data_IF_679982800699
#
_entry.id   IF_679982800699
#
_cell.length_a   1.000
_cell.length_b   1.000
_cell.length_c   1.000
_cell.angle_alpha   90.00
_cell.angle_beta   90.00
_cell.angle_gamma   90.00
#
_symmetry.space_group_name_H-M   'P 1'
#
loop_
_entity.id
_entity.type
_entity.pdbx_description
1 polymer ?
#
# COMPACT_ATOMS: atom_id res chain seq x y z
N UNK A 1 -46.02 -2.51 4.96
CA UNK A 1 -44.52 -3.52 5.26
C UNK A 1 -43.42 -2.15 5.24
N UNK A 2 -42.67 -2.56 6.57
CA UNK A 2 -41.87 -1.87 6.92
C UNK A 2 -40.72 -1.75 5.99
N UNK A 3 -39.90 -0.54 5.95
CA UNK A 3 -38.98 -0.36 4.82
C UNK A 3 -37.56 -1.56 5.35
N UNK A 4 -37.03 -1.79 4.44
CA UNK A 4 -35.71 -2.46 4.12
C UNK A 4 -34.53 -1.81 4.06
N UNK A 5 -33.34 -1.75 3.37
CA UNK A 5 -31.72 -1.30 3.28
C UNK A 5 -30.83 -2.45 2.93
N UNK A 6 -30.40 -1.72 1.93
CA UNK A 6 -29.07 -2.88 0.72
C UNK A 6 -28.37 -2.79 1.59
N UNK A 7 -27.83 -3.72 1.71
CA UNK A 7 -26.37 -4.51 2.63
C UNK A 7 -25.09 -3.26 2.43
N UNK A 8 -24.88 -3.14 1.27
CA UNK A 8 -23.18 -2.59 1.38
C UNK A 8 -23.49 -0.93 1.69
N UNK A 9 -24.80 0.08 1.11
CA UNK A 9 -24.36 1.23 1.49
C UNK A 9 -25.35 1.92 2.18
N UNK A 10 -26.73 0.76 2.38
CA UNK A 10 -27.70 1.60 3.58
C UNK A 10 -28.70 2.46 2.36
N UNK A 11 -29.07 2.22 1.43
CA UNK A 11 -30.03 3.03 1.19
C UNK A 11 -31.03 2.28 1.18
N UNK A 12 -32.19 2.95 1.67
CA UNK A 12 -33.39 3.04 2.36
C UNK A 12 -34.60 2.50 1.00
N UNK A 13 -35.31 1.38 0.72
CA UNK A 13 -36.35 0.82 0.41
C UNK A 13 -37.33 0.62 0.84
N UNK A 14 -38.25 1.77 0.79
CA UNK A 14 -39.65 1.66 1.12
C UNK A 14 -40.55 0.33 1.40
N UNK A 15 -41.04 0.53 1.84
CA UNK A 15 -42.59 -0.80 1.85
C UNK A 15 -43.54 0.02 1.44
N UNK A 16 -44.16 -1.20 0.67
CA UNK A 16 -45.42 -0.34 -0.64
C UNK A 16 -46.35 0.00 0.52
N UNK A 17 -46.85 1.34 0.47
CA UNK A 17 -48.20 2.17 1.26
C UNK A 17 -47.28 3.00 2.31
N UNK A 18 -45.86 3.06 2.40
CA UNK A 18 -45.62 3.52 3.64
C UNK A 18 -44.81 4.95 2.85
N UNK A 19 -44.38 5.49 4.08
CA UNK A 19 -44.17 6.84 3.90
C UNK A 19 -44.96 7.60 3.16
N UNK A 20 -46.41 7.43 3.17
CA UNK A 20 -47.28 8.86 2.39
C UNK A 20 -46.62 9.96 2.88
N UNK A 21 -46.68 10.91 1.81
CA UNK A 21 -46.07 12.60 2.19
C UNK A 21 -44.52 12.60 2.64
N UNK A 22 -44.12 11.50 2.88
CA UNK A 22 -42.34 11.91 3.16
C UNK A 22 -41.56 10.90 2.31
N UNK A 23 -41.93 10.47 1.35
CA UNK A 23 -41.20 9.29 0.08
C UNK A 23 -39.76 10.10 -0.42
N UNK A 24 -40.49 11.40 -0.98
CA UNK A 24 -39.32 12.34 -1.69
C UNK A 24 -38.51 12.60 -0.82
N UNK A 25 -38.58 12.85 0.67
CA UNK A 25 -37.20 12.72 1.33
C UNK A 25 -36.09 11.69 1.44
N UNK A 26 -36.93 10.54 1.37
CA UNK A 26 -36.47 9.05 1.50
C UNK A 26 -35.60 8.97 -0.28
N UNK A 27 -36.23 9.45 -0.72
CA UNK A 27 -35.95 9.23 -2.65
C UNK A 27 -33.99 10.33 -2.37
N UNK A 28 -34.43 11.82 -2.00
CA UNK A 28 -33.76 12.81 -2.05
C UNK A 28 -32.63 12.16 -1.07
N UNK A 29 -32.71 11.65 0.13
CA UNK A 29 -31.41 11.69 1.27
C UNK A 29 -30.86 10.02 0.46
N UNK A 30 -31.52 9.42 -0.54
CA UNK A 30 -30.84 7.89 -1.14
C UNK A 30 -29.90 8.52 -2.56
N UNK A 31 -30.51 9.08 -3.11
CA UNK A 31 -29.50 10.28 -3.92
C UNK A 31 -28.11 10.54 -3.43
N UNK A 32 -28.54 11.45 -2.37
CA UNK A 32 -27.60 12.04 -1.21
C UNK A 32 -26.40 10.64 -1.15
N UNK A 33 -27.43 9.62 -0.45
CA UNK A 33 -26.52 8.61 -0.14
C UNK A 33 -25.40 7.53 -1.15
N UNK A 34 -26.09 7.72 -2.62
CA UNK A 34 -25.16 7.14 -3.96
C UNK A 34 -24.06 8.48 -4.22
N UNK A 35 -24.38 9.60 -4.10
CA UNK A 35 -23.92 10.27 -4.19
C UNK A 35 -22.11 10.18 -3.46
N UNK A 36 -22.34 10.13 -1.71
CA UNK A 36 -21.65 10.31 -1.06
C UNK A 36 -20.78 8.73 -1.37
N UNK A 37 -21.48 7.72 -1.26
CA UNK A 37 -20.84 6.26 -2.32
C UNK A 37 -19.82 6.13 -3.16
N UNK A 38 -20.22 7.29 -4.23
CA UNK A 38 -19.72 7.06 -5.55
C UNK A 38 -18.39 8.40 -5.07
N UNK A 39 -18.52 9.17 -4.62
CA UNK A 39 -17.71 10.55 -4.89
C UNK A 39 -16.96 11.04 -3.68
N UNK A 40 -17.41 10.66 -2.69
CA UNK A 40 -17.62 11.26 -1.44
C UNK A 40 -16.31 11.24 -0.51
N UNK A 41 -15.16 12.40 0.00
CA UNK A 41 -14.35 12.56 0.05
C UNK A 41 -14.23 13.20 1.58
N UNK A 42 -13.87 12.27 2.42
CA UNK A 42 -14.18 13.13 3.98
C UNK A 42 -12.24 13.07 4.71
N UNK A 43 -11.97 14.47 4.94
CA UNK A 43 -10.98 13.87 6.28
C UNK A 43 -11.86 14.08 7.60
N UNK A 44 -11.64 12.36 8.84
CA UNK A 44 -12.11 12.04 9.70
C UNK A 44 -10.86 12.46 10.69
N UNK A 45 -11.39 13.29 11.77
CA UNK A 45 -10.15 14.04 12.94
C UNK A 45 -10.43 12.77 14.02
N UNK A 46 -9.12 12.02 14.46
CA UNK A 46 -9.56 11.32 15.13
C UNK A 46 -8.63 12.00 16.28
N UNK A 47 -9.13 11.53 18.06
CA UNK A 47 -8.80 12.12 18.97
C UNK A 47 -8.72 11.09 20.22
N UNK A 48 -8.11 9.89 19.75
CA UNK A 48 -8.18 8.64 20.32
C UNK A 48 -7.45 7.40 19.97
N UNK A 49 -6.60 6.86 20.76
CA UNK A 49 -6.26 5.51 19.97
C UNK A 49 -7.25 4.67 19.89
N UNK A 50 -8.43 4.37 21.07
CA UNK A 50 -9.45 3.62 20.67
C UNK A 50 -8.50 2.17 21.01
N UNK A 51 -9.53 0.64 21.00
CA UNK A 51 -8.55 -0.26 21.09
C UNK A 51 -9.29 -1.47 20.37
N UNK A 52 -8.78 -2.69 20.18
CA UNK A 52 -9.45 -3.81 19.88
C UNK A 52 -11.31 -4.40 20.52
N UNK A 53 -11.33 -3.93 21.35
CA UNK A 53 -12.88 -3.64 22.08
C UNK A 53 -13.55 -2.51 22.01
N UNK A 54 -13.15 -0.92 21.66
CA UNK A 54 -13.42 -0.32 21.60
C UNK A 54 -12.84 0.97 20.73
N UNK A 55 -12.92 0.03 19.36
CA UNK A 55 -12.41 1.17 18.45
C UNK A 55 -12.93 2.61 18.26
N UNK A 56 -12.63 3.40 17.11
CA UNK A 56 -12.64 4.40 17.08
C UNK A 56 -14.04 3.89 15.72
N UNK A 57 -15.23 3.93 15.48
CA UNK A 57 -16.42 3.54 14.59
C UNK A 57 -16.31 4.49 13.29
N UNK A 58 -16.48 3.57 12.12
CA UNK A 58 -16.56 4.14 10.94
C UNK A 58 -18.08 3.43 10.32
N UNK A 59 -18.96 4.51 10.45
CA UNK A 59 -20.21 3.53 10.20
C UNK A 59 -20.34 4.07 8.57
N UNK A 60 -21.25 3.01 7.98
CA UNK A 60 -22.10 2.82 7.22
C UNK A 60 -23.39 2.45 7.92
N UNK A 61 -24.71 3.92 7.82
CA UNK A 61 -25.76 4.18 8.61
C UNK A 61 -26.98 3.96 7.98
N UNK A 62 -27.45 2.70 8.05
CA UNK A 62 -28.84 3.14 7.00
C UNK A 62 -29.77 4.35 6.98
N UNK A 63 -29.89 4.73 5.82
CA UNK A 63 -31.19 5.46 5.22
C UNK A 63 -30.31 6.95 5.94
N UNK A 64 -29.25 7.05 5.96
CA UNK A 64 -28.45 8.84 6.35
C UNK A 64 -27.10 8.44 5.85
N UNK A 65 -26.69 9.40 5.78
CA UNK A 65 -25.31 9.97 5.53
C UNK A 65 -24.58 9.89 6.69
N UNK A 66 -23.15 8.97 6.23
CA UNK A 66 -22.11 8.68 7.29
C UNK A 66 -20.72 8.32 6.42
N UNK A 67 -20.05 8.84 7.55
CA UNK A 67 -18.05 8.54 7.08
C UNK A 67 -17.74 7.36 6.52
N UNK A 68 -18.48 6.28 7.14
CA UNK A 68 -17.49 4.97 6.34
C UNK A 68 -17.92 4.75 4.64
N UNK A 69 -19.23 5.24 4.82
CA UNK A 69 -19.01 5.55 3.14
C UNK A 69 -18.72 5.71 2.29
N UNK A 70 -18.00 7.20 2.35
CA UNK A 70 -17.25 7.95 1.55
C UNK A 70 -16.17 7.09 0.99
N UNK A 71 -16.03 7.59 -0.40
CA UNK A 71 -15.16 6.61 -1.73
C UNK A 71 -13.63 6.51 -0.65
N UNK A 72 -13.31 8.32 -0.48
CA UNK A 72 -12.11 8.43 -0.22
C UNK A 72 -11.76 9.04 1.27
N UNK A 73 -10.94 8.70 2.43
CA UNK A 73 -11.11 8.46 3.47
C UNK A 73 -9.97 9.22 4.44
N UNK A 74 -9.58 10.42 5.13
CA UNK A 74 -8.25 10.77 5.16
C UNK A 74 -9.03 10.58 7.02
N UNK A 75 -7.71 10.37 7.40
CA UNK A 75 -7.83 10.33 9.06
C UNK A 75 -6.64 10.97 9.27
N UNK A 76 -6.77 12.05 9.90
CA UNK A 76 -6.37 12.71 10.16
C UNK A 76 -6.20 13.23 11.68
N UNK A 77 -5.56 13.91 12.72
CA UNK A 77 -5.56 14.55 14.08
C UNK A 77 -5.30 15.98 14.04
N UNK A 78 -5.35 16.18 15.81
CA UNK A 78 -5.41 17.51 16.12
C UNK A 78 -3.57 17.58 16.89
N UNK A 79 -3.08 16.77 16.67
CA UNK A 79 -1.85 16.66 17.23
C UNK A 79 -1.57 14.87 17.41
N UNK A 80 -0.26 14.48 17.94
CA UNK A 80 0.18 12.86 17.89
C UNK A 80 -1.11 12.31 19.23
N UNK A 81 -1.74 11.29 18.55
CA UNK A 81 -2.90 10.50 19.51
C UNK A 81 -1.34 9.60 20.85
N UNK A 82 -0.58 9.66 20.22
CA UNK A 82 0.32 9.10 21.40
C UNK A 82 0.76 7.21 21.03
N UNK A 83 -0.18 6.74 20.02
CA UNK A 83 -0.25 5.05 19.89
C UNK A 83 -0.82 4.81 18.58
N UNK A 84 -0.97 3.51 18.07
CA UNK A 84 -1.67 3.06 17.46
C UNK A 84 -3.27 3.05 17.70
N UNK A 85 -3.50 3.55 16.81
CA UNK A 85 -4.99 3.75 16.26
C UNK A 85 -6.18 2.57 15.93
N UNK A 86 -7.20 2.44 16.18
CA UNK A 86 -7.94 1.61 16.09
C UNK A 86 -9.02 2.09 15.69
N UNK A 87 -9.49 1.18 14.04
CA UNK A 87 -10.41 2.15 13.46
C UNK A 87 -11.58 0.92 12.92
N UNK A 88 -12.87 0.74 13.45
CA UNK A 88 -13.57 -0.24 12.33
C UNK A 88 -14.42 0.16 11.90
N UNK A 89 -14.73 -0.28 10.48
CA UNK A 89 -16.04 -0.34 9.49
C UNK A 89 -17.15 -1.28 10.35
N UNK A 90 -18.17 -0.38 9.86
CA UNK A 90 -19.31 -1.04 10.67
C UNK A 90 -20.63 -0.64 9.55
N UNK A 91 -21.34 -1.74 9.11
CA UNK A 91 -21.55 -2.63 9.94
C UNK A 91 -20.34 -4.42 9.01
N UNK A 92 -20.62 -5.24 9.58
CA UNK A 92 -19.50 -6.53 9.67
C UNK A 92 -20.21 -7.41 8.56
N UNK A 93 -21.12 -7.04 7.69
CA UNK A 93 -21.80 -7.42 6.33
C UNK A 93 -21.68 -6.26 5.58
N UNK A 94 -21.37 -5.35 5.25
CA UNK A 94 -21.04 -4.37 4.06
C UNK A 94 -19.80 -4.58 3.92
N UNK A 95 -19.76 -5.08 2.55
CA UNK A 95 -18.90 -4.64 1.37
C UNK A 95 -18.39 -3.77 1.23
N UNK A 96 -17.47 -3.63 0.95
CA UNK A 96 -16.66 -2.25 0.71
C UNK A 96 -15.31 -2.39 -0.40
N UNK A 97 -14.93 -1.37 -1.40
CA UNK A 97 -13.84 -0.82 -1.80
C UNK A 97 -13.68 0.47 -1.41
N UNK A 98 -12.58 0.99 -0.76
CA UNK A 98 -12.48 2.59 -0.57
C UNK A 98 -10.85 2.68 -0.75
N UNK A 99 -10.55 3.86 -1.10
CA UNK A 99 -9.33 5.03 -0.98
C UNK A 99 -9.20 5.38 0.78
N UNK A 100 -8.06 4.94 1.04
CA UNK A 100 -7.81 5.23 2.55
C UNK A 100 -6.32 6.15 2.45
N UNK A 101 -6.07 7.33 3.34
CA UNK A 101 -5.43 7.76 3.61
C UNK A 101 -5.01 7.77 5.55
N UNK A 102 -3.90 7.44 5.55
CA UNK A 102 -3.67 7.70 7.17
C UNK A 102 -2.33 9.29 7.30
N UNK A 103 -3.10 9.80 7.79
CA UNK A 103 -2.45 11.17 7.53
C UNK A 103 -2.08 11.75 9.22
N UNK A 104 -2.21 11.18 10.23
CA UNK A 104 -1.63 11.10 11.64
C UNK A 104 -0.15 11.55 11.73
N UNK A 105 -0.14 12.60 13.28
CA UNK A 105 1.10 13.05 13.11
C UNK A 105 1.81 11.94 14.39
N UNK A 106 3.06 11.65 14.42
CA UNK A 106 3.96 11.27 15.06
C UNK A 106 4.09 9.93 14.54
N UNK A 107 3.63 9.93 13.15
CA UNK A 107 4.25 8.27 12.92
C UNK A 107 3.34 7.48 12.99
N UNK A 108 1.92 7.60 13.78
CA UNK A 108 1.25 6.63 14.13
C UNK A 108 0.28 5.75 13.31
N UNK A 109 0.38 4.45 12.73
CA UNK A 109 -0.03 3.46 12.69
C UNK A 109 -1.38 3.05 12.63
N UNK A 110 -2.57 2.99 11.77
CA UNK A 110 -3.82 2.88 12.32
C UNK A 110 -3.87 1.18 11.98
N UNK A 111 -4.91 0.60 12.77
CA UNK A 111 -5.08 -0.42 12.58
C UNK A 111 -6.64 -0.65 12.08
N UNK A 112 -6.58 -1.43 11.13
CA UNK A 112 -8.26 -0.81 10.42
C UNK A 112 -8.86 -2.18 10.49
N UNK A 113 -10.14 -2.51 10.95
CA UNK A 113 -10.48 -4.22 10.32
C UNK A 113 -12.39 -3.97 10.16
N UNK A 114 -12.83 -4.89 10.03
CA UNK A 114 -14.28 -4.46 10.06
C UNK A 114 -14.39 -6.61 10.98
N UNK A 115 -15.62 -6.53 11.45
CA UNK A 115 -16.10 -7.63 12.67
C UNK A 115 -15.45 -8.01 13.56
N UNK A 116 -14.60 -8.58 14.03
CA UNK A 116 -14.39 -9.08 15.50
C UNK A 116 -12.65 -8.80 15.42
N UNK A 117 -12.17 -7.92 15.75
CA UNK A 117 -10.49 -7.92 16.19
C UNK A 117 -10.09 -9.55 15.53
N UNK A 118 -9.03 -9.64 14.80
CA UNK A 118 -8.14 -10.33 14.39
C UNK A 118 -6.79 -10.07 14.17
N UNK A 119 -5.78 -10.51 14.65
CA UNK A 119 -4.62 -9.92 13.83
C UNK A 119 -4.12 -10.41 12.38
N UNK A 120 -4.49 -11.44 11.88
CA UNK A 120 -5.21 -11.95 10.76
C UNK A 120 -5.98 -11.38 10.00
N UNK A 121 -7.12 -10.77 9.92
CA UNK A 121 -7.68 -9.96 9.58
C UNK A 121 -8.19 -8.51 9.22
N UNK A 122 -7.18 -7.76 10.22
CA UNK A 122 -7.06 -6.26 10.47
C UNK A 122 -6.09 -6.18 8.97
N UNK A 123 -5.99 -4.86 8.80
CA UNK A 123 -4.78 -3.98 7.70
C UNK A 123 -4.55 -2.93 8.45
N UNK A 124 -2.42 -2.51 8.44
CA UNK A 124 -1.41 -1.65 8.69
C UNK A 124 -1.75 -0.49 7.99
N UNK A 125 -2.54 0.62 8.18
CA UNK A 125 -2.46 1.69 7.64
C UNK A 125 -1.10 2.97 8.29
N UNK A 126 -0.09 2.83 7.74
CA UNK A 126 1.40 3.49 7.39
C UNK A 126 0.88 5.05 7.78
N UNK A 127 1.75 5.92 8.59
CA UNK A 127 1.63 7.14 8.37
C UNK A 127 1.85 7.69 6.74
N UNK A 128 1.59 8.60 6.26
CA UNK A 128 1.77 9.54 5.05
C UNK A 128 1.76 8.16 3.88
N UNK A 129 0.93 7.46 3.87
CA UNK A 129 0.50 6.30 2.94
C UNK A 129 -0.68 6.84 2.22
N UNK A 130 -0.76 6.57 1.31
CA UNK A 130 -2.51 5.71 0.39
C UNK A 130 -2.65 4.87 0.24
N UNK A 131 -3.48 3.83 0.51
CA UNK A 131 -4.22 2.72 0.25
C UNK A 131 -5.22 2.49 -0.39
N UNK A 132 -5.90 1.09 -1.32
CA UNK A 132 -6.59 0.77 -1.92
C UNK A 132 -7.25 -0.23 -1.53
N UNK A 133 -8.00 -0.28 -0.24
CA UNK A 133 -8.64 -1.37 0.45
C UNK A 133 -10.11 -2.11 -0.27
N UNK A 134 -10.14 -3.25 0.41
CA UNK A 134 -11.34 -4.29 0.20
C UNK A 134 -11.51 -4.81 1.54
N UNK A 135 -13.24 -4.22 2.08
CA UNK A 135 -13.70 -5.17 2.94
C UNK A 135 -14.61 -6.38 2.76
N UNK A 136 -14.69 -7.44 3.07
CA UNK A 136 -15.38 -8.98 2.30
C UNK A 136 -16.70 -8.84 2.73
N UNK A 137 -17.39 -8.23 3.91
CA UNK A 137 -18.22 -8.03 4.44
C UNK A 137 -18.57 -9.39 5.44
N UNK A 138 -17.74 -10.12 5.32
CA UNK A 138 -18.21 -11.80 5.87
C UNK A 138 -18.64 -11.75 7.33
N UNK A 139 -18.98 -10.72 8.23
CA UNK A 139 -19.32 -10.64 9.65
C UNK A 139 -18.50 -10.68 10.70
N UNK A 140 -18.73 -11.50 11.55
CA UNK A 140 -17.32 -11.84 12.65
C UNK A 140 -16.00 -11.60 12.00
N UNK A 141 -16.30 -12.50 10.59
CA UNK A 141 -14.92 -13.42 10.27
C UNK A 141 -14.36 -11.88 9.34
N UNK A 142 -14.83 -11.32 9.02
CA UNK A 142 -14.77 -9.99 7.69
C UNK A 142 -13.22 -9.80 7.80
N UNK A 143 -12.34 -9.96 6.68
CA UNK A 143 -11.03 -9.76 6.59
C UNK A 143 -11.36 -8.04 5.44
N UNK A 144 -9.98 -7.66 5.89
CA UNK A 144 -9.56 -6.20 5.17
C UNK A 144 -8.35 -7.04 4.29
N UNK A 145 -8.11 -6.58 2.65
CA UNK A 145 -6.90 -6.61 2.10
C UNK A 145 -6.84 -5.61 1.05
N UNK A 146 -5.45 -5.49 0.92
CA UNK A 146 -4.95 -4.58 -0.23
C UNK A 146 -5.02 -4.90 -1.08
N UNK A 147 -5.94 -3.57 -2.33
CA UNK A 147 -6.04 -4.34 -3.61
C UNK A 147 -4.58 -4.42 -4.49
N UNK A 148 -3.93 -3.73 -4.11
CA UNK A 148 -2.09 -3.05 -4.34
C UNK A 148 -1.13 -3.93 -4.50
N UNK A 149 -1.60 -5.21 -3.63
CA UNK A 149 -0.38 -6.45 -3.26
C UNK A 149 -0.18 -7.33 -4.09
N UNK A 150 -0.71 -7.41 -5.22
CA UNK A 150 -0.62 -8.02 -6.44
C UNK A 150 -0.45 -7.61 -7.46
N UNK A 151 -0.11 -5.89 -8.01
CA UNK A 151 -0.31 -5.53 -8.83
C UNK A 151 0.52 -5.76 -9.90
N UNK A 152 -0.49 -6.09 -11.38
CA UNK A 152 0.46 -6.54 -12.29
C UNK A 152 -0.07 -5.34 -13.53
N UNK A 153 1.30 -5.04 -13.78
CA UNK A 153 0.92 -3.57 -14.69
C UNK A 153 1.78 -3.96 -15.84
N UNK A 154 1.38 -3.60 -16.82
CA UNK A 154 2.40 -3.46 -18.46
C UNK A 154 3.60 -3.35 -18.14
N UNK A 155 3.27 -1.27 -17.56
CA UNK A 155 4.77 -0.74 -17.09
C UNK A 155 4.31 -0.21 -16.22
N UNK A 156 5.56 0.24 -15.26
CA UNK A 156 5.94 1.15 -14.70
C UNK A 156 6.94 2.48 -14.72
N UNK A 157 6.37 3.30 -14.74
CA UNK A 157 7.54 4.98 -14.77
C UNK A 157 7.11 5.20 -13.43
N UNK A 158 8.38 5.41 -13.17
CA UNK A 158 8.51 5.88 -11.39
C UNK A 158 9.21 7.62 -11.78
N UNK A 159 8.79 8.60 -11.32
CA UNK A 159 9.79 9.78 -11.02
C UNK A 159 10.37 9.97 -10.00
N UNK A 160 10.52 8.98 -8.99
CA UNK A 160 11.28 9.13 -8.39
C UNK A 160 11.82 7.95 -7.68
N UNK A 161 12.77 7.54 -6.51
CA UNK A 161 13.24 6.23 -5.96
C UNK A 161 12.07 5.41 -6.14
N UNK A 162 12.54 4.06 -6.09
CA UNK A 162 11.67 2.79 -6.21
C UNK A 162 12.60 2.13 -4.86
N UNK A 163 11.99 2.29 -4.13
CA UNK A 163 12.22 1.65 -2.57
C UNK A 163 11.79 -0.32 -2.65
N UNK A 164 12.55 -0.88 -2.16
CA UNK A 164 12.08 -2.32 -2.33
C UNK A 164 13.04 -3.11 -1.80
N UNK A 165 12.62 -4.60 -0.79
CA UNK A 165 13.40 -4.85 -0.09
C UNK A 165 13.96 -6.09 -1.11
N UNK A 166 13.49 -6.46 -2.10
CA UNK A 166 13.99 -7.46 -3.27
C UNK A 166 13.85 -6.80 -4.89
N UNK A 167 14.51 -6.90 -5.44
CA UNK A 167 13.83 -6.56 -7.04
C UNK A 167 14.50 -7.64 -7.89
N UNK A 168 13.68 -8.26 -8.68
CA UNK A 168 13.84 -9.88 -9.37
C UNK A 168 13.62 -9.36 -10.81
N UNK A 169 14.87 -8.84 -11.98
CA UNK A 169 14.25 -9.14 -13.20
C UNK A 169 14.86 -10.19 -14.15
N UNK A 170 13.72 -10.53 -14.77
CA UNK A 170 14.27 -11.55 -15.65
C UNK A 170 14.55 -11.08 -17.27
N UNK A 171 14.76 -10.25 -17.49
CA UNK A 171 15.31 -9.59 -18.76
C UNK A 171 16.66 -8.30 -18.07
N UNK A 172 17.06 -7.74 -18.94
CA UNK A 172 17.84 -6.79 -19.50
C UNK A 172 17.41 -5.41 -17.86
N UNK A 173 18.66 -4.78 -17.65
CA UNK A 173 18.82 -3.84 -16.67
C UNK A 173 19.40 -2.64 -17.71
N UNK A 174 19.26 -1.67 -18.16
CA UNK A 174 19.43 -0.74 -18.85
C UNK A 174 19.89 0.61 -17.71
N UNK A 175 21.23 1.01 -17.18
CA UNK A 175 21.81 2.02 -16.15
C UNK A 175 22.23 3.13 -16.81
N UNK A 176 21.63 4.47 -16.93
CA UNK A 176 22.11 5.65 -18.09
C UNK A 176 23.27 6.20 -16.99
N UNK A 177 23.25 5.90 -15.63
CA UNK A 177 24.12 7.12 -14.42
C UNK A 177 24.83 5.76 -14.13
N UNK A 178 25.04 6.56 -12.81
CA UNK A 178 26.14 5.66 -11.73
C UNK A 178 25.57 4.38 -11.08
N UNK A 179 25.66 2.97 -11.55
CA UNK A 179 25.37 1.90 -10.17
C UNK A 179 26.22 1.83 -8.97
N UNK A 180 25.81 1.40 -7.91
CA UNK A 180 26.53 1.61 -6.31
C UNK A 180 25.78 0.08 -6.18
N UNK A 181 26.91 -1.10 -5.95
CA UNK A 181 26.24 -1.99 -5.47
C UNK A 181 27.45 -2.45 -4.34
N UNK A 182 26.92 -3.42 -3.55
CA UNK A 182 27.49 -3.39 -1.64
C UNK A 182 28.69 -4.95 -2.44
N UNK A 183 27.90 -5.87 -3.37
CA UNK A 183 28.32 -7.17 -3.72
C UNK A 183 27.32 -7.51 -4.73
N UNK A 184 28.53 -8.34 -5.64
CA UNK A 184 28.02 -8.19 -6.98
C UNK A 184 28.76 -9.54 -7.36
N UNK A 185 27.70 -10.49 -7.43
CA UNK A 185 28.46 -12.02 -8.18
C UNK A 185 27.49 -12.46 -9.88
N UNK A 186 28.19 -12.35 -10.70
CA UNK A 186 28.55 -12.59 -11.98
C UNK A 186 28.90 -13.56 -12.55
N UNK A 187 27.78 -14.82 -13.21
CA UNK A 187 27.74 -16.06 -13.30
C UNK A 187 28.71 -15.82 -14.80
N UNK A 188 28.73 -14.58 -15.52
CA UNK A 188 28.49 -14.56 -17.12
C UNK A 188 29.42 -14.12 -17.51
N UNK A 189 30.28 -13.50 -18.55
CA UNK A 189 31.28 -12.83 -18.78
C UNK A 189 30.51 -11.21 -18.55
N UNK A 190 31.80 -10.61 -18.27
CA UNK A 190 32.18 -8.82 -18.63
C UNK A 190 32.92 -8.44 -19.53
N UNK A 191 32.04 -7.74 -20.17
CA UNK A 191 32.70 -6.86 -21.24
C UNK A 191 32.17 -5.28 -20.59
N UNK A 192 34.13 -4.78 -20.95
CA UNK A 192 34.23 -3.32 -20.34
C UNK A 192 34.77 -2.68 -21.82
N UNK A 193 33.96 -1.56 -21.85
CA UNK A 193 34.14 -0.66 -23.13
C UNK A 193 35.41 -0.23 -23.10
N UNK A 194 35.85 0.21 -21.09
CA UNK A 194 36.43 1.07 -20.80
C UNK A 194 37.62 0.19 -19.62
N UNK A 195 38.27 1.74 -18.46
CA UNK A 195 38.83 1.16 -17.45
C UNK A 195 38.19 -0.09 -16.70
N UNK A 196 39.07 -0.50 -16.09
CA UNK A 196 38.50 -1.77 -14.70
C UNK A 196 39.51 -1.03 -13.61
N UNK A 197 39.22 -0.19 -12.80
CA UNK A 197 40.06 0.14 -11.52
C UNK A 197 39.63 -1.02 -10.25
N UNK A 198 40.68 -1.61 -10.12
CA UNK A 198 40.38 -2.44 -8.57
C UNK A 198 41.38 -1.71 -7.36
N UNK A 199 40.58 -1.78 -7.02
CA UNK A 199 41.32 -1.10 -5.17
C UNK A 199 41.96 -1.61 -4.39
N UNK A 200 41.49 -3.23 -4.45
CA UNK A 200 41.88 -4.29 -3.89
C UNK A 200 42.69 -5.79 -4.62
N UNK A 201 42.72 -6.88 -4.20
CA UNK A 201 43.51 -7.56 -5.02
C UNK A 201 42.52 -8.04 -6.42
N UNK A 202 42.96 -7.98 -7.17
CA UNK A 202 42.61 -8.97 -8.73
C UNK A 202 43.07 -10.33 -8.36
N UNK A 203 41.74 -10.92 -8.63
CA UNK A 203 42.20 -13.13 -7.90
C UNK A 203 41.19 -13.65 -9.54
N UNK A 204 42.39 -14.23 -10.38
CA UNK A 204 42.40 -15.45 -11.46
C UNK A 204 42.78 -16.35 -11.81
N UNK A 205 41.73 -17.35 -12.24
CA UNK A 205 43.01 -18.42 -12.36
C UNK A 205 43.87 -18.31 -13.83
N UNK A 206 43.67 -17.57 -14.79
CA UNK A 206 44.73 -16.87 -15.86
C UNK A 206 44.15 -15.38 -15.90
N UNK A 207 45.42 -14.29 -16.25
CA UNK A 207 45.38 -13.08 -16.87
C UNK A 207 45.80 -13.00 -18.50
N UNK A 208 44.88 -12.62 -19.66
CA UNK A 208 45.50 -12.76 -20.70
C UNK A 208 45.59 -11.32 -21.27
N UNK A 209 46.66 -10.70 -21.23
CA UNK A 209 46.89 -9.28 -22.05
C UNK A 209 47.47 -9.28 -23.43
N UNK A 210 47.11 -8.73 -23.92
CA UNK A 210 47.50 -8.38 -25.69
C UNK A 210 48.01 -7.15 -25.43
N UNK A 211 48.84 -6.19 -24.48
CA UNK A 211 48.94 -5.18 -24.44
C UNK A 211 50.38 -4.87 -23.61
N UNK A 212 50.89 -3.51 -23.49
CA UNK A 212 51.39 -3.91 -21.79
C UNK A 212 51.73 -4.17 -20.55
N UNK A 213 52.27 -4.56 -19.44
CA UNK A 213 52.05 -4.66 -18.27
C UNK A 213 53.07 -3.78 -17.69
N UNK A 214 52.56 -2.93 -17.27
CA UNK A 214 53.30 -1.69 -16.40
C UNK A 214 53.25 -1.83 -14.81
N UNK A 215 54.12 -2.09 -14.22
CA UNK A 215 54.35 -2.68 -12.29
C UNK A 215 54.99 -1.84 -12.21
N UNK A 216 54.56 -0.90 -11.06
CA UNK A 216 55.33 -0.12 -10.12
C UNK A 216 55.74 -1.12 -9.14
N UNK A 217 55.67 -1.97 -8.54
CA UNK A 217 55.90 -2.43 -8.07
C UNK A 217 56.95 -4.04 -8.01
N UNK A 218 56.96 -4.81 -7.18
CA UNK A 218 57.53 -6.08 -7.32
C UNK A 218 56.91 -7.27 -8.01
N UNK A 219 57.09 -7.43 -9.14
CA UNK A 219 56.26 -8.88 -9.67
C UNK A 219 57.16 -9.99 -8.93
N UNK A 220 56.04 -11.05 -8.63
CA UNK A 220 56.40 -12.19 -8.29
C UNK A 220 56.00 -13.52 -9.65
N UNK A 221 56.99 -13.97 -10.11
CA UNK A 221 56.54 -14.94 -10.90
C UNK A 221 57.59 -16.21 -11.18
N UNK A 222 56.65 -17.05 -10.76
CA UNK A 222 57.49 -18.39 -11.08
C UNK A 222 57.97 -19.00 -12.23
N UNK A 223 57.13 -18.81 -13.29
CA UNK A 223 58.12 -19.04 -14.39
C UNK A 223 57.64 -17.90 -16.00
N UNK A 224 58.75 -17.40 -16.52
CA UNK A 224 58.77 -16.57 -17.43
C UNK A 224 59.39 -17.35 -18.79
N UNK A 225 58.28 -17.36 -19.47
CA UNK A 225 58.45 -17.88 -20.93
C UNK A 225 58.91 -16.61 -21.84
N UNK A 226 59.82 -16.65 -22.51
CA UNK A 226 60.18 -15.46 -23.11
C UNK A 226 60.08 -16.19 -25.18
N UNK A 227 59.67 -16.67 -25.51
CA UNK A 227 59.82 -16.26 -27.17
C UNK A 227 60.51 -15.46 -27.74
#
# INVERSE_FOLDING_TARGET
MASTYTTNTGIEKPGTGEQSGTWGDTTNTNFDIIDQATNGIVAITLSATGSTGSPNALPITNGALSNGRNRFIDFVDGGDIGGTVYVQLTPNDAEKVVYLRNSLSGSRSILIFQGTYNASNDFELVAGKDYALKFNGAGSGATVTDMNVNLAVTALTASGEISAASLDISGNIDVDGVTNLDVVDIDGAVDMASTLTVAGVLTGASLDISGDIDVDGTSNLDVIDVD
#
